data_IF_194557840803
#
_entry.id   IF_194557840803
#
_cell.length_a   1.000
_cell.length_b   1.000
_cell.length_c   1.000
_cell.angle_alpha   90.00
_cell.angle_beta   90.00
_cell.angle_gamma   90.00
#
_symmetry.space_group_name_H-M   'P 1'
#
loop_
_entity.id
_entity.type
_entity.pdbx_description
1 polymer ?
#
# COMPACT_ATOMS: atom_id res chain seq x y z
N UNK A 1 31.75 16.36 41.27
CA UNK A 1 30.80 16.40 40.14
C UNK A 1 30.58 15.17 39.58
N UNK A 2 29.57 14.18 40.05
CA UNK A 2 29.45 12.79 39.45
C UNK A 2 28.12 13.30 38.30
N UNK A 3 28.37 12.48 37.20
CA UNK A 3 27.55 13.07 35.82
C UNK A 3 26.20 12.70 35.93
N UNK A 4 24.91 13.29 35.89
CA UNK A 4 23.86 12.93 35.20
C UNK A 4 23.89 12.87 33.84
N UNK A 5 23.73 11.51 33.57
CA UNK A 5 23.99 11.67 32.09
C UNK A 5 22.53 10.51 31.80
N UNK A 6 21.60 10.69 31.34
CA UNK A 6 20.49 10.40 30.16
C UNK A 6 20.31 8.88 30.49
N UNK A 7 19.53 8.70 30.69
CA UNK A 7 18.44 7.15 30.33
C UNK A 7 17.09 7.78 29.97
N UNK A 8 17.15 8.83 29.02
CA UNK A 8 16.06 8.30 27.42
C UNK A 8 16.28 7.71 26.85
N UNK A 9 15.78 6.70 27.40
CA UNK A 9 15.52 5.03 26.66
C UNK A 9 14.28 5.87 26.48
N UNK A 10 14.19 6.58 24.83
CA UNK A 10 13.25 6.37 24.08
C UNK A 10 12.62 5.21 23.66
N UNK A 11 11.71 5.03 24.11
CA UNK A 11 10.47 3.69 23.85
C UNK A 11 9.40 4.28 22.58
N UNK A 12 10.42 4.02 21.62
CA UNK A 12 9.90 4.39 20.51
C UNK A 12 9.36 2.63 20.48
N UNK A 13 8.11 2.76 21.43
CA UNK A 13 6.91 1.77 20.60
C UNK A 13 6.88 1.66 19.06
N UNK A 14 7.11 1.08 18.76
CA UNK A 14 7.48 0.98 17.02
C UNK A 14 5.98 1.13 16.58
N UNK A 15 5.81 2.57 15.81
CA UNK A 15 5.02 2.98 14.87
C UNK A 15 5.78 2.25 13.49
N UNK A 16 4.94 1.18 12.93
CA UNK A 16 5.39 0.14 11.46
C UNK A 16 4.44 1.27 11.12
N UNK A 17 5.13 1.31 10.09
CA UNK A 17 4.92 2.31 8.73
C UNK A 17 4.00 1.54 8.03
N UNK A 18 2.86 2.19 7.17
CA UNK A 18 2.41 1.51 6.27
C UNK A 18 3.22 1.57 5.16
N UNK A 19 3.43 0.26 4.51
CA UNK A 19 3.93 -0.35 3.22
C UNK A 19 3.19 -0.73 2.38
N UNK A 20 3.60 -0.40 0.98
CA UNK A 20 2.51 -1.46 -0.15
C UNK A 20 3.76 -1.49 -1.21
N UNK A 21 3.99 -2.67 -1.55
CA UNK A 21 5.41 -3.13 -2.88
C UNK A 21 3.77 -3.54 -3.74
N UNK A 22 4.35 -2.89 -4.66
CA UNK A 22 3.83 -3.73 -6.36
C UNK A 22 4.21 -4.67 -7.03
N UNK A 23 3.78 -5.13 -7.97
CA UNK A 23 4.47 -5.80 -9.20
C UNK A 23 4.10 -6.03 -10.57
N UNK A 24 4.76 -6.28 -11.30
CA UNK A 24 4.14 -6.02 -12.67
C UNK A 24 3.34 -7.26 -13.10
N UNK A 25 3.63 -8.52 -12.55
CA UNK A 25 3.08 -9.93 -12.91
C UNK A 25 2.02 -10.00 -11.44
N UNK A 26 0.87 -11.16 -11.91
CA UNK A 26 0.39 -11.92 -10.59
C UNK A 26 1.37 -12.62 -9.62
N UNK A 27 0.20 -12.96 -9.12
CA UNK A 27 1.04 -13.72 -7.51
C UNK A 27 2.18 -13.26 -7.27
N UNK A 28 2.69 -12.19 -7.02
CA UNK A 28 3.42 -11.07 -6.29
C UNK A 28 5.20 -11.10 -7.01
N UNK A 29 5.08 -11.23 -8.21
CA UNK A 29 6.51 -12.03 -9.55
C UNK A 29 6.97 -10.88 -10.28
N UNK A 30 8.10 -10.77 -10.94
CA UNK A 30 8.51 -10.15 -11.63
C UNK A 30 9.24 -8.99 -10.97
N UNK A 31 9.31 -7.71 -11.86
CA UNK A 31 9.95 -6.08 -11.19
C UNK A 31 8.56 -5.91 -10.16
N UNK A 32 9.19 -5.26 -9.20
CA UNK A 32 8.63 -4.37 -8.33
C UNK A 32 9.00 -3.22 -7.57
N UNK A 33 8.17 -2.19 -6.84
CA UNK A 33 9.01 -1.61 -6.14
C UNK A 33 7.70 -0.55 -5.61
N UNK A 34 8.16 0.15 -4.37
CA UNK A 34 7.76 0.47 -3.36
C UNK A 34 6.93 1.34 -3.66
N UNK A 35 5.25 1.13 -3.16
CA UNK A 35 3.89 3.01 -3.05
C UNK A 35 4.41 3.51 -2.37
N UNK A 36 4.88 5.21 -2.19
CA UNK A 36 4.71 6.54 -1.69
C UNK A 36 3.10 5.99 -1.44
N UNK A 37 2.89 6.06 -0.46
CA UNK A 37 1.57 6.04 0.24
C UNK A 37 1.20 7.46 1.10
N UNK A 38 0.55 8.83 0.67
CA UNK A 38 0.15 9.58 1.14
C UNK A 38 -0.96 9.48 1.80
N UNK A 39 -1.13 9.79 3.03
CA UNK A 39 -2.55 9.59 3.41
C UNK A 39 -3.38 10.77 2.58
N UNK A 40 -5.02 10.44 2.78
CA UNK A 40 -6.03 10.89 1.76
C UNK A 40 -5.49 11.60 0.44
N UNK A 41 -4.51 10.90 -0.20
CA UNK A 41 -3.75 11.54 -1.71
C UNK A 41 -4.23 10.18 -2.38
N UNK A 42 -4.47 10.37 -3.44
CA UNK A 42 -4.16 9.49 -4.83
C UNK A 42 -2.85 9.26 -5.10
N UNK A 43 -2.08 8.33 -5.97
CA UNK A 43 -0.78 7.56 -5.83
C UNK A 43 -1.46 7.50 -7.45
N UNK A 44 -0.34 7.69 -8.32
CA UNK A 44 -0.43 7.39 -9.37
C UNK A 44 0.99 6.22 -9.91
N UNK A 45 0.77 5.25 -10.21
CA UNK A 45 2.23 4.24 -10.61
C UNK A 45 1.96 3.86 -11.82
N UNK A 46 2.88 2.94 -12.12
CA UNK A 46 2.58 2.02 -13.16
C UNK A 46 2.17 1.17 -13.21
N UNK A 47 2.02 0.34 -14.82
CA UNK A 47 1.23 -1.08 -14.39
C UNK A 47 0.94 -1.54 -13.72
N UNK A 48 0.66 -2.74 -12.73
CA UNK A 48 0.80 -2.95 -11.99
C UNK A 48 -0.04 -4.45 -11.29
N UNK A 49 0.59 -5.82 -11.36
CA UNK A 49 -0.92 -6.68 -11.43
C UNK A 49 -1.02 -7.23 -10.12
N UNK A 50 0.29 -7.54 -9.42
CA UNK A 50 -0.32 -7.71 -7.88
C UNK A 50 0.55 -6.53 -6.99
N UNK A 51 0.06 -6.92 -5.30
CA UNK A 51 0.69 -5.79 -4.25
C UNK A 51 0.61 -6.83 -2.92
N UNK A 52 1.44 -6.24 -2.10
CA UNK A 52 1.80 -6.80 -0.78
C UNK A 52 1.48 -5.54 -0.18
N UNK A 53 0.52 -5.37 1.03
CA UNK A 53 0.16 -4.70 2.08
C UNK A 53 0.82 -4.83 3.08
N UNK A 54 1.34 -4.08 3.26
CA UNK A 54 2.09 -4.08 5.21
C UNK A 54 1.43 -3.36 5.96
N UNK A 55 0.05 -2.81 6.62
CA UNK A 55 -0.22 -1.54 7.09
C UNK A 55 -1.49 -1.83 8.43
N UNK A 56 -1.99 -0.60 8.46
CA UNK A 56 -2.98 -0.69 9.18
C UNK A 56 -4.52 0.40 8.74
N UNK A 57 -3.85 1.20 7.70
CA UNK A 57 -5.03 1.51 7.03
C UNK A 57 -5.88 1.25 5.98
N UNK A 58 -6.71 1.63 5.41
CA UNK A 58 -7.44 1.43 3.90
C UNK A 58 -6.92 1.51 2.82
N UNK A 59 -7.52 1.23 1.78
CA UNK A 59 -6.94 0.73 0.63
C UNK A 59 -7.82 0.83 -0.15
N UNK A 60 -7.68 1.61 -1.38
CA UNK A 60 -8.32 1.44 -2.53
C UNK A 60 -7.68 1.37 -3.58
N UNK A 61 -7.85 0.40 -4.64
CA UNK A 61 -6.94 0.08 -5.69
C UNK A 61 -8.02 0.15 -6.96
N UNK A 62 -7.32 1.16 -7.96
CA UNK A 62 -8.06 1.14 -9.01
C UNK A 62 -7.06 0.87 -10.23
N UNK A 63 -7.92 0.44 -11.33
CA UNK A 63 -7.66 0.10 -12.53
C UNK A 63 -7.48 1.81 -13.57
N UNK A 64 -8.09 2.62 -12.90
CA UNK A 64 -7.80 3.58 -13.80
C UNK A 64 -6.69 4.70 -12.93
N UNK A 65 -6.46 5.65 -13.55
CA UNK A 65 -5.52 6.68 -13.27
C UNK A 65 -6.49 7.44 -12.43
N UNK A 66 -5.81 8.15 -11.19
CA UNK A 66 -6.26 9.31 -10.54
C UNK A 66 -7.18 9.09 -9.78
N UNK A 67 -7.61 7.70 -9.38
CA UNK A 67 -8.40 7.09 -8.41
C UNK A 67 -9.82 7.28 -9.04
N UNK A 68 -9.73 7.02 -10.25
CA UNK A 68 -11.19 7.37 -10.72
C UNK A 68 -11.72 5.66 -11.00
N UNK A 69 -13.47 5.92 -10.56
CA UNK A 69 -14.31 4.58 -10.93
C UNK A 69 -14.96 5.20 -11.81
N UNK A 70 -15.93 4.04 -12.47
CA UNK A 70 -16.86 3.92 -13.36
C UNK A 70 -18.11 3.29 -12.65
N UNK A 71 -18.92 2.95 -13.55
CA UNK A 71 -19.94 1.84 -12.52
C UNK A 71 -19.52 0.42 -12.98
N UNK A 72 -18.87 0.13 -14.44
CA UNK A 72 -18.07 -1.25 -14.88
C UNK A 72 -16.99 -1.29 -13.75
N UNK A 73 -15.55 -0.61 -13.67
CA UNK A 73 -14.70 -0.45 -13.08
C UNK A 73 -14.96 -0.22 -11.68
N UNK A 74 -14.81 -1.16 -10.42
CA UNK A 74 -14.77 -0.71 -8.90
C UNK A 74 -13.35 -1.08 -8.49
N UNK A 75 -12.87 -0.01 -7.83
CA UNK A 75 -12.04 -0.38 -7.15
C UNK A 75 -11.83 -1.47 -6.25
N UNK A 76 -10.61 -2.41 -6.00
CA UNK A 76 -10.68 -3.44 -5.20
C UNK A 76 -10.43 -2.65 -3.23
N UNK A 77 -11.61 -2.27 -3.00
CA UNK A 77 -10.97 -2.02 -1.54
C UNK A 77 -10.49 -2.97 -0.46
N UNK A 78 -9.74 -2.52 0.56
CA UNK A 78 -9.02 -3.39 1.25
C UNK A 78 -8.84 -2.67 2.94
N UNK A 79 -9.41 -3.27 3.45
CA UNK A 79 -10.15 -2.90 4.92
C UNK A 79 -8.53 -3.37 5.99
N UNK A 80 -7.96 -2.72 6.72
CA UNK A 80 -7.50 -3.43 7.57
C UNK A 80 -8.07 -4.34 8.76
N UNK A 81 -7.02 -4.93 9.27
CA UNK A 81 -5.75 -5.26 9.31
C UNK A 81 -5.41 -6.29 8.25
N UNK A 82 -4.57 -5.60 7.39
CA UNK A 82 -4.08 -6.86 6.20
C UNK A 82 -2.38 -7.27 6.59
N UNK A 83 -2.76 -8.63 6.37
CA UNK A 83 -1.82 -9.15 6.63
C UNK A 83 -1.01 -9.82 5.50
N UNK A 84 0.60 -9.86 5.17
CA UNK A 84 1.70 -10.41 4.30
C UNK A 84 0.78 -11.71 3.81
N UNK A 85 -0.16 -10.65 2.64
CA UNK A 85 -1.10 -11.32 1.46
C UNK A 85 -0.77 -11.08 0.00
N UNK A 86 -0.60 -11.55 -0.50
CA UNK A 86 -0.06 -11.30 -2.18
C UNK A 86 -1.43 -11.10 -2.87
N UNK A 87 -2.61 -10.01 -3.12
CA UNK A 87 -3.29 -9.72 -3.53
C UNK A 87 -2.68 -9.48 -5.06
N UNK A 88 -3.45 -9.93 -6.25
CA UNK A 88 -3.45 -10.66 -7.45
C UNK A 88 -4.59 -9.56 -8.34
N UNK A 89 -4.60 -8.63 -9.47
CA UNK A 89 -5.97 -8.67 -10.05
C UNK A 89 -6.51 -9.76 -10.69
N UNK A 90 -7.92 -10.14 -10.95
CA UNK A 90 -8.31 -10.86 -11.40
C UNK A 90 -8.14 -10.84 -12.75
N UNK A 91 -8.33 -12.46 -13.36
CA UNK A 91 -7.78 -12.78 -14.51
C UNK A 91 -8.46 -11.89 -15.18
N UNK A 92 -9.42 -11.52 -15.57
CA UNK A 92 -10.21 -10.73 -16.73
C UNK A 92 -10.03 -9.16 -16.85
N UNK A 93 -9.14 -8.98 -15.42
CA UNK A 93 -8.70 -7.99 -15.46
C UNK A 93 -7.43 -7.22 -15.88
N UNK A 94 -7.44 -6.01 -16.57
CA UNK A 94 -5.44 -5.56 -17.69
C UNK A 94 -4.54 -5.04 -16.34
N UNK A 95 -4.91 -4.30 -15.33
CA UNK A 95 -3.70 -4.22 -14.72
C UNK A 95 -4.24 -3.39 -13.51
N UNK A 96 -4.09 -2.76 -12.50
CA UNK A 96 -4.02 -1.79 -11.17
C UNK A 96 -3.09 -0.75 -12.00
N UNK A 97 -3.41 0.55 -11.60
CA UNK A 97 -2.73 1.60 -11.68
C UNK A 97 -2.41 2.90 -11.10
N UNK A 98 -3.79 3.04 -9.95
CA UNK A 98 -3.61 3.91 -8.75
C UNK A 98 -4.01 3.35 -7.26
N UNK A 99 -3.54 3.94 -6.55
CA UNK A 99 -3.81 3.58 -5.34
C UNK A 99 -4.02 4.65 -4.08
N UNK A 100 -5.46 5.03 -3.80
CA UNK A 100 -5.82 5.84 -2.40
C UNK A 100 -5.20 5.05 -1.14
N UNK A 101 -5.18 5.93 -0.50
CA UNK A 101 -4.51 5.68 1.05
C UNK A 101 -5.47 6.80 2.25
N UNK A 102 -6.39 5.60 2.70
CA UNK A 102 -6.58 6.40 3.75
C UNK A 102 -5.79 5.70 5.44
N UNK A 103 -5.20 6.90 5.87
CA UNK A 103 -5.24 6.56 7.40
C UNK A 103 -6.29 6.85 8.21
#
# INVERSE_FOLDING_TARGET
>A
MKSIALLLACALSGIQADELIYYSRTGCQGMSAMADLKPNSCGNYYDFKSFKYYGRGHLKIYQLRKCEETDTIKPLVLNSPIQNHCYSVDSSLSAYRSIYFKN
#
